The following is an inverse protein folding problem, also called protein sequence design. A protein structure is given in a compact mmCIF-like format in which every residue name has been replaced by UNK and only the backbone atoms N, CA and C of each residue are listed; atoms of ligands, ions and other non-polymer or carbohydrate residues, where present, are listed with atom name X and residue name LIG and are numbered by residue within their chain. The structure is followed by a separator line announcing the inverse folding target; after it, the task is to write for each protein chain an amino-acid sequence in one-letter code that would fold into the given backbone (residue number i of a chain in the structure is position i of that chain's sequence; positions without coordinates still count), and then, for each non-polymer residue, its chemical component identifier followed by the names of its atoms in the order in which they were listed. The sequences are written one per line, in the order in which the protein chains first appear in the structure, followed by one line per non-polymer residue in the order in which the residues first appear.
data_IF_075294038278
#
_entry.id   IF_075294038278
#
_cell.length_a   1.000
_cell.length_b   1.000
_cell.length_c   1.000
_cell.angle_alpha   90.00
_cell.angle_beta   90.00
_cell.angle_gamma   90.00
#
_symmetry.space_group_name_H-M   'P 1'
#
loop_
_entity.id
_entity.type
_entity.pdbx_description
1 polymer ?
#
# COMPACT_ATOMS: atom_id res chain seq x y z
N UNK A 1 25.24 8.38 72.75
CA UNK A 1 24.89 8.88 71.16
C UNK A 1 23.73 7.87 71.00
N UNK A 2 22.47 8.68 70.98
CA UNK A 2 21.68 9.05 70.34
C UNK A 2 21.80 8.97 68.17
N UNK A 3 21.29 8.41 67.89
CA UNK A 3 20.49 8.25 67.17
C UNK A 3 20.06 8.39 66.00
N UNK A 4 19.84 7.34 65.26
CA UNK A 4 18.74 7.36 64.30
C UNK A 4 18.74 7.99 62.43
N UNK A 5 19.40 7.15 61.99
CA UNK A 5 18.51 6.94 60.53
C UNK A 5 18.08 8.07 59.37
N UNK A 6 18.76 8.25 58.49
CA UNK A 6 18.49 8.90 57.01
C UNK A 6 18.33 7.74 56.34
N UNK A 7 17.01 7.43 56.30
CA UNK A 7 16.43 6.66 55.04
C UNK A 7 16.71 7.40 53.88
N UNK A 8 17.19 7.33 53.15
CA UNK A 8 17.21 8.69 51.71
C UNK A 8 15.97 7.87 50.89
N UNK A 9 14.71 8.58 50.47
CA UNK A 9 13.75 8.28 50.19
C UNK A 9 14.03 8.29 48.36
N UNK A 10 13.60 7.89 47.94
CA UNK A 10 13.63 7.21 46.53
C UNK A 10 12.75 8.39 46.00
N UNK A 11 13.67 8.44 44.43
CA UNK A 11 13.09 8.37 42.97
C UNK A 11 13.49 7.83 42.07
N UNK A 12 13.07 6.37 41.82
CA UNK A 12 13.80 4.94 40.52
C UNK A 12 12.46 6.11 39.79
N UNK A 13 13.54 6.63 38.96
CA UNK A 13 12.25 6.79 37.29
C UNK A 13 12.77 5.95 36.88
N UNK A 14 11.63 4.84 36.93
CA UNK A 14 11.18 4.35 35.99
C UNK A 14 10.56 4.73 34.42
N UNK A 15 11.94 5.26 33.57
CA UNK A 15 11.56 5.80 32.01
C UNK A 15 11.14 4.16 31.77
N UNK A 16 9.17 4.40 31.28
CA UNK A 16 8.94 3.51 30.51
C UNK A 16 9.01 4.06 29.48
N UNK A 17 10.08 3.97 28.37
CA UNK A 17 10.00 4.53 27.10
C UNK A 17 9.17 3.80 26.36
N UNK A 18 7.86 4.92 25.99
CA UNK A 18 7.23 4.23 24.94
C UNK A 18 7.60 4.56 23.78
N UNK A 19 8.20 3.40 22.81
CA UNK A 19 8.61 2.98 21.83
C UNK A 19 7.57 3.82 21.14
N UNK A 20 7.37 4.96 21.04
CA UNK A 20 6.44 5.68 19.43
C UNK A 20 7.20 4.69 18.62
N UNK A 21 6.48 3.57 17.96
CA UNK A 21 6.53 3.16 16.72
C UNK A 21 5.67 4.11 15.93
N UNK A 22 6.61 4.71 15.21
CA UNK A 22 6.07 5.66 14.41
C UNK A 22 5.78 4.63 13.46
N UNK A 23 4.85 4.48 12.85
CA UNK A 23 3.80 3.93 11.30
C UNK A 23 4.87 5.17 10.41
N UNK A 24 6.00 4.80 10.27
CA UNK A 24 6.67 4.80 9.00
C UNK A 24 5.85 4.57 7.82
N UNK A 25 4.93 5.49 7.14
CA UNK A 25 4.28 5.49 5.89
C UNK A 25 5.38 5.03 4.97
N UNK A 26 5.19 4.07 4.36
CA UNK A 26 5.48 4.51 2.85
C UNK A 26 6.35 5.36 2.20
N UNK A 27 6.96 5.84 1.71
CA UNK A 27 7.71 6.87 1.14
C UNK A 27 8.53 6.48 -0.33
N UNK A 28 8.41 7.34 -0.68
CA UNK A 28 8.88 6.70 -2.54
C UNK A 28 9.18 8.51 -2.78
N UNK A 29 10.94 8.77 -2.59
CA UNK A 29 11.11 9.90 -3.27
C UNK A 29 12.08 9.38 -4.91
N UNK A 30 11.51 9.72 -5.93
CA UNK A 30 12.00 10.17 -7.36
C UNK A 30 12.93 11.52 -7.90
N UNK A 31 13.65 11.26 -8.37
CA UNK A 31 14.23 12.49 -8.51
C UNK A 31 15.28 12.18 -9.57
N UNK A 32 15.07 13.09 -11.04
CA UNK A 32 15.88 13.26 -11.59
C UNK A 32 17.00 13.81 -11.57
N UNK A 33 18.00 13.15 -12.04
CA UNK A 33 19.80 13.13 -12.15
C UNK A 33 20.83 13.66 -12.84
N UNK A 34 20.41 12.58 -14.21
CA UNK A 34 21.04 13.38 -15.53
C UNK A 34 20.17 12.84 -16.74
N UNK A 35 20.74 13.13 -18.15
CA UNK A 35 20.11 12.65 -18.65
C UNK A 35 19.01 11.74 -19.28
N UNK A 36 17.59 11.56 -19.30
CA UNK A 36 16.86 10.51 -19.32
C UNK A 36 17.20 9.33 -17.42
N UNK A 37 17.82 9.85 -16.91
CA UNK A 37 18.00 8.87 -15.43
C UNK A 37 17.41 9.86 -14.38
N UNK A 38 16.75 8.49 -13.43
CA UNK A 38 16.32 8.90 -12.81
C UNK A 38 16.24 7.83 -11.14
N UNK A 39 16.78 8.56 -10.05
CA UNK A 39 17.07 8.05 -8.64
C UNK A 39 15.44 7.56 -8.35
N UNK A 40 15.60 6.42 -8.11
CA UNK A 40 14.52 6.15 -6.83
C UNK A 40 14.64 5.31 -5.64
N UNK A 41 14.27 6.19 -4.68
CA UNK A 41 14.72 5.93 -2.76
C UNK A 41 13.05 5.16 -2.95
N UNK A 42 12.68 4.02 -2.00
CA UNK A 42 11.39 3.61 -1.74
C UNK A 42 12.17 2.78 -0.45
N UNK A 43 11.69 3.70 0.58
CA UNK A 43 11.84 3.05 2.21
C UNK A 43 10.51 2.85 3.12
N UNK A 44 10.31 2.25 4.18
CA UNK A 44 9.17 2.25 5.17
C UNK A 44 7.90 1.29 4.33
N UNK A 45 8.44 0.29 3.85
CA UNK A 45 8.18 -0.72 3.42
C UNK A 45 7.68 -2.02 4.21
N UNK A 46 8.18 -1.82 5.19
CA UNK A 46 8.15 -2.91 6.64
C UNK A 46 8.64 -4.05 5.37
N UNK A 47 8.27 -5.42 6.13
CA UNK A 47 8.43 -7.02 6.43
C UNK A 47 7.94 -7.22 4.48
N UNK A 48 7.16 -6.81 3.98
CA UNK A 48 6.72 -7.27 3.10
C UNK A 48 7.45 -7.22 1.66
N UNK A 49 7.51 -8.39 1.13
CA UNK A 49 7.82 -7.98 -0.43
C UNK A 49 7.43 -7.02 -1.47
N UNK A 50 7.73 -6.24 -2.22
CA UNK A 50 7.52 -5.10 -2.73
C UNK A 50 8.40 -4.80 -4.43
N UNK A 51 7.32 -4.97 -5.29
CA UNK A 51 7.26 -4.68 -6.51
C UNK A 51 7.69 -3.49 -6.73
N UNK A 52 8.32 -3.35 -8.04
CA UNK A 52 9.04 -1.62 -8.43
C UNK A 52 8.82 -1.99 -10.27
N UNK A 53 7.87 -1.20 -10.27
CA UNK A 53 7.90 -1.35 -11.97
C UNK A 53 7.77 -0.13 -12.90
N UNK A 54 8.66 -0.19 -13.84
CA UNK A 54 8.20 1.25 -14.74
C UNK A 54 7.21 0.59 -16.08
N UNK A 55 6.36 1.58 -16.31
CA UNK A 55 5.38 1.10 -17.75
C UNK A 55 5.17 2.39 -18.24
N UNK A 56 4.85 2.31 -19.75
CA UNK A 56 3.99 3.13 -20.49
C UNK A 56 2.89 3.33 -20.34
N UNK A 57 2.10 3.93 -20.69
CA UNK A 57 0.62 4.26 -20.62
C UNK A 57 -0.11 3.69 -21.24
N UNK A 58 0.34 2.88 -22.73
CA UNK A 58 -0.58 1.36 -22.42
C UNK A 58 -0.09 0.29 -22.53
N UNK A 59 0.19 0.28 -20.60
CA UNK A 59 0.80 -1.02 -19.95
C UNK A 59 2.09 -1.35 -20.53
N UNK A 60 2.77 -1.48 -21.46
CA UNK A 60 4.16 -2.23 -21.36
C UNK A 60 5.04 -2.00 -20.70
N UNK A 61 5.97 -3.12 -19.85
CA UNK A 61 6.48 -2.91 -18.95
C UNK A 61 7.78 -2.87 -19.75
N UNK A 62 8.79 -1.72 -18.93
CA UNK A 62 10.12 -1.60 -19.39
C UNK A 62 11.30 -1.77 -18.30
N UNK A 63 10.97 -2.04 -16.71
CA UNK A 63 11.58 -2.12 -15.81
C UNK A 63 10.33 -3.32 -14.74
N UNK A 64 11.21 -3.80 -13.57
CA UNK A 64 10.64 -4.29 -13.07
C UNK A 64 11.35 -5.24 -12.33
N UNK A 65 11.72 -5.02 -10.68
CA UNK A 65 12.13 -5.50 -9.66
C UNK A 65 11.68 -5.91 -8.21
N UNK A 66 11.54 -6.72 -7.80
CA UNK A 66 11.52 -6.93 -6.78
C UNK A 66 12.17 -6.91 -5.21
N UNK A 67 11.86 -6.09 -4.34
CA UNK A 67 12.72 -6.02 -3.35
C UNK A 67 12.10 -6.86 -2.06
N UNK A 68 12.91 -7.58 -1.22
CA UNK A 68 13.06 -8.48 -0.32
C UNK A 68 12.41 -7.34 0.87
N UNK A 69 10.88 -8.18 1.62
CA UNK A 69 10.46 -7.32 3.26
C UNK A 69 11.86 -7.01 4.06
N UNK A 70 12.08 -5.93 4.67
CA UNK A 70 12.60 -5.19 5.50
C UNK A 70 14.42 -4.50 4.91
N UNK A 71 13.97 -4.59 3.95
CA UNK A 71 14.96 -3.68 2.70
C UNK A 71 14.68 -2.85 2.39
N UNK A 72 15.62 -1.51 2.54
CA UNK A 72 15.34 0.09 1.72
C UNK A 72 16.13 -0.41 0.26
N UNK A 73 15.11 0.31 -0.43
CA UNK A 73 15.39 0.05 -2.09
C UNK A 73 15.78 1.70 -2.48
N UNK A 74 17.35 1.56 -3.18
CA UNK A 74 17.83 2.70 -3.87
C UNK A 74 18.36 2.21 -4.76
N UNK A 75 17.80 3.06 -6.59
CA UNK A 75 18.32 2.37 -7.58
C UNK A 75 18.47 3.64 -8.67
N UNK A 76 19.19 3.58 -9.29
CA UNK A 76 19.34 4.57 -10.65
C UNK A 76 18.46 3.69 -12.18
N UNK A 77 17.88 4.43 -12.19
CA UNK A 77 17.16 3.90 -13.45
C UNK A 77 17.28 4.88 -14.64
N UNK A 78 18.39 4.24 -15.68
CA UNK A 78 18.85 4.81 -16.62
C UNK A 78 17.82 4.74 -17.50
N UNK A 79 17.18 5.46 -18.56
CA UNK A 79 16.05 5.64 -19.61
C UNK A 79 16.88 5.91 -20.99
N UNK A 80 17.61 6.20 -21.44
CA UNK A 80 18.45 6.65 -22.34
C UNK A 80 17.81 6.12 -23.38
N UNK A 81 17.50 4.54 -23.75
CA UNK A 81 17.11 3.86 -24.82
C UNK A 81 15.78 3.55 -24.76
N UNK A 82 14.91 4.20 -23.77
CA UNK A 82 13.23 4.18 -23.81
C UNK A 82 12.82 5.73 -24.46
N UNK A 83 12.08 5.04 -25.63
CA UNK A 83 11.20 6.30 -26.52
C UNK A 83 10.70 7.41 -25.61
N UNK A 84 10.42 8.56 -26.37
CA UNK A 84 10.04 9.27 -25.47
C UNK A 84 8.59 9.42 -25.21
N UNK A 85 7.94 10.09 -24.19
CA UNK A 85 6.32 9.71 -24.05
C UNK A 85 6.04 9.73 -22.19
N UNK A 86 5.11 8.92 -22.01
CA UNK A 86 4.55 9.21 -20.37
C UNK A 86 4.79 8.01 -20.14
N UNK A 87 5.16 7.60 -18.80
CA UNK A 87 5.26 6.49 -17.76
C UNK A 87 4.71 6.55 -16.43
N UNK A 88 4.78 5.43 -16.11
CA UNK A 88 4.35 5.28 -14.46
C UNK A 88 5.53 4.39 -13.83
N UNK A 89 5.93 5.04 -12.74
CA UNK A 89 6.51 4.20 -11.84
C UNK A 89 5.40 3.69 -10.79
N UNK A 90 5.55 2.70 -10.54
CA UNK A 90 4.29 1.44 -9.80
C UNK A 90 5.30 0.75 -8.76
N UNK A 91 4.88 1.35 -7.61
CA UNK A 91 5.68 0.90 -6.55
C UNK A 91 4.03 0.18 -5.31
N UNK A 92 4.19 -1.48 -5.37
CA UNK A 92 3.43 -2.07 -4.98
C UNK A 92 3.74 -2.90 -3.97
N UNK A 93 2.79 -3.09 -2.97
CA UNK A 93 3.15 -4.64 -1.88
C UNK A 93 1.75 -5.01 -1.44
N UNK A 94 1.88 -6.00 0.07
CA UNK A 94 0.72 -6.68 0.18
C UNK A 94 -0.32 -5.33 0.55
N UNK A 95 0.40 -4.20 1.30
CA UNK A 95 -0.84 -3.41 2.10
C UNK A 95 -1.16 -2.03 1.52
N UNK A 96 -0.13 -2.01 0.05
CA UNK A 96 -0.30 -0.36 -0.63
C UNK A 96 -0.03 -0.45 -2.31
N UNK A 97 0.01 0.63 -2.78
CA UNK A 97 0.28 1.00 -4.16
C UNK A 97 0.23 2.54 -4.15
N UNK A 98 1.73 2.85 -5.11
CA UNK A 98 2.05 4.01 -5.30
C UNK A 98 2.47 4.38 -6.87
N UNK A 99 1.75 5.03 -7.12
CA UNK A 99 2.05 5.74 -8.90
C UNK A 99 2.48 7.05 -8.94
N UNK A 100 3.80 7.39 -9.87
CA UNK A 100 4.59 8.45 -9.75
C UNK A 100 4.29 8.31 -11.45
N UNK A 101 3.98 9.29 -11.90
CA UNK A 101 4.36 9.87 -13.72
C UNK A 101 5.76 10.29 -13.63
N UNK A 102 6.11 9.86 -14.87
CA UNK A 102 7.72 10.01 -15.39
C UNK A 102 7.05 10.25 -16.86
N UNK A 103 7.96 11.48 -17.34
CA UNK A 103 7.57 11.77 -18.47
C UNK A 103 9.22 12.15 -18.96
N UNK A 104 9.25 11.23 -20.24
CA UNK A 104 10.39 11.12 -21.08
C UNK A 104 10.12 12.03 -22.03
N UNK A 105 11.24 12.86 -21.74
CA UNK A 105 11.73 14.16 -23.37
C UNK A 105 13.40 13.30 -23.89
N UNK A 106 13.66 14.04 -24.80
CA UNK A 106 14.69 13.73 -25.88
C UNK A 106 16.21 13.41 -24.66
N UNK A 107 16.78 14.56 -24.08
CA UNK A 107 17.59 14.16 -22.89
C UNK A 107 16.82 14.24 -21.64
N UNK A 108 15.95 14.33 -21.39
CA UNK A 108 15.54 14.28 -19.78
C UNK A 108 14.64 13.64 -19.62
N UNK A 109 14.40 13.19 -17.99
CA UNK A 109 13.15 12.69 -17.46
C UNK A 109 12.38 13.66 -16.42
N UNK A 110 11.54 14.44 -16.80
CA UNK A 110 10.62 14.82 -15.69
C UNK A 110 9.56 13.96 -15.09
N UNK A 111 10.06 14.10 -13.81
CA UNK A 111 8.86 13.47 -12.37
C UNK A 111 8.12 14.27 -11.66
N UNK A 112 6.85 13.98 -12.05
CA UNK A 112 5.64 14.37 -11.67
C UNK A 112 5.74 14.35 -10.29
N UNK A 113 5.96 14.74 -9.10
CA UNK A 113 5.95 13.97 -7.56
C UNK A 113 4.65 14.51 -7.05
N UNK A 114 4.33 15.57 -7.62
CA UNK A 114 2.73 16.59 -7.15
C UNK A 114 1.55 15.27 -7.80
N UNK A 115 1.83 15.21 -8.70
CA UNK A 115 0.56 13.69 -9.25
C UNK A 115 1.02 12.35 -8.52
N UNK A 116 1.20 12.53 -7.79
CA UNK A 116 2.00 11.09 -7.10
C UNK A 116 0.07 10.91 -6.40
N UNK A 117 -0.05 9.25 -6.51
CA UNK A 117 -1.35 8.99 -6.48
C UNK A 117 -0.72 7.80 -5.26
N UNK A 118 -0.89 7.41 -4.23
CA UNK A 118 -0.82 6.79 -3.22
C UNK A 118 -2.05 5.93 -2.94
N UNK A 119 -2.33 4.74 -2.73
CA UNK A 119 -3.85 3.84 -2.08
C UNK A 119 -3.25 2.80 -1.38
N UNK A 120 -3.55 3.01 -0.02
CA UNK A 120 -3.70 2.17 1.00
C UNK A 120 -4.60 1.07 0.69
N UNK A 121 -4.42 -0.26 0.71
CA UNK A 121 -5.33 -1.54 -0.12
C UNK A 121 -6.33 -1.65 1.23
N UNK A 122 -7.83 -2.07 0.56
CA UNK A 122 -8.81 -2.39 1.66
C UNK A 122 -8.19 -3.68 2.31
N UNK A 123 -8.63 -3.68 3.36
CA UNK A 123 -8.54 -4.89 4.33
C UNK A 123 -9.71 -5.65 4.14
N UNK A 124 -9.79 -6.73 4.23
CA UNK A 124 -10.84 -8.39 4.06
C UNK A 124 -10.32 -8.96 5.82
N UNK A 125 -11.57 -9.17 6.54
CA UNK A 125 -11.56 -9.62 7.73
C UNK A 125 -13.14 -10.14 7.92
N UNK A 126 -12.75 -11.98 7.47
CA UNK A 126 -14.15 -12.83 8.02
C UNK A 126 -14.21 -13.13 9.49
N UNK A 127 -15.58 -12.42 9.82
CA UNK A 127 -16.04 -13.09 11.17
C UNK A 127 -17.14 -14.34 11.34
N UNK A 128 -17.40 -15.11 11.19
CA UNK A 128 -18.43 -15.83 11.31
C UNK A 128 -19.26 -15.87 10.24
N UNK A 129 -20.08 -15.36 9.74
CA UNK A 129 -20.66 -15.56 8.65
C UNK A 129 -20.77 -14.16 7.86
N UNK A 130 -19.80 -12.76 8.36
CA UNK A 130 -19.89 -11.64 8.05
C UNK A 130 -18.25 -11.17 7.48
N UNK A 131 -18.42 -10.93 6.45
CA UNK A 131 -17.24 -10.22 5.96
C UNK A 131 -17.25 -8.45 6.07
N UNK A 132 -16.07 -8.31 6.65
CA UNK A 132 -16.00 -7.05 7.21
C UNK A 132 -14.61 -6.50 5.86
N UNK A 133 -14.73 -5.03 5.32
CA UNK A 133 -14.08 -4.30 4.27
C UNK A 133 -13.65 -2.89 4.92
N UNK A 134 -12.44 -3.24 5.38
CA UNK A 134 -12.27 -1.95 5.92
C UNK A 134 -11.34 -1.24 4.95
N UNK A 135 -11.39 0.25 5.01
CA UNK A 135 -10.90 1.34 4.17
C UNK A 135 -10.34 2.57 5.03
N UNK A 136 -9.28 2.40 4.15
CA UNK A 136 -7.94 3.50 5.00
C UNK A 136 -8.44 4.81 5.34
N UNK A 137 -9.07 5.47 4.92
CA UNK A 137 -9.41 6.74 4.49
C UNK A 137 -10.69 7.04 4.95
N UNK A 138 -10.96 8.10 6.40
CA UNK A 138 -12.25 8.51 6.73
C UNK A 138 -13.12 9.02 5.24
N UNK A 139 -12.57 10.11 4.77
CA UNK A 139 -12.91 10.64 3.70
C UNK A 139 -12.61 9.73 2.32
N UNK A 140 -12.92 8.22 2.16
CA UNK A 140 -12.78 7.31 1.12
C UNK A 140 -13.19 7.78 -0.06
N UNK A 141 -12.65 8.16 -1.20
CA UNK A 141 -12.75 8.15 -2.40
C UNK A 141 -13.51 6.94 -2.66
N UNK A 142 -14.47 7.19 -3.54
CA UNK A 142 -15.50 6.12 -4.01
C UNK A 142 -14.77 4.75 -4.34
N UNK A 143 -15.21 3.64 -3.62
CA UNK A 143 -14.46 2.27 -3.64
C UNK A 143 -15.60 1.56 -4.09
N UNK A 144 -16.04 0.63 -5.33
CA UNK A 144 -16.62 -0.12 -5.74
C UNK A 144 -15.76 -1.86 -5.29
N UNK A 145 -16.96 -2.80 -4.30
CA UNK A 145 -16.79 -3.75 -4.08
C UNK A 145 -17.70 -4.96 -5.25
N UNK A 146 -16.88 -5.73 -5.06
CA UNK A 146 -17.81 -6.40 -5.71
C UNK A 146 -17.14 -8.28 -5.28
N UNK A 147 -18.40 -8.86 -5.20
CA UNK A 147 -18.17 -10.33 -4.45
C UNK A 147 -18.13 -11.53 -5.37
N UNK A 148 -17.75 -12.28 -5.71
CA UNK A 148 -17.55 -14.10 -6.69
C UNK A 148 -17.52 -14.89 -5.78
N UNK A 149 -18.36 -15.85 -6.72
CA UNK A 149 -18.02 -17.06 -5.90
C UNK A 149 -17.11 -17.59 -6.97
N UNK A 150 -16.82 -19.18 -6.59
CA UNK A 150 -15.38 -19.79 -7.57
C UNK A 150 -16.10 -20.03 -9.29
N UNK A 151 -16.96 -19.70 -9.61
CA UNK A 151 -17.71 -19.74 -10.76
C UNK A 151 -17.89 -18.70 -11.61
N UNK A 152 -17.03 -17.64 -11.11
CA UNK A 152 -17.45 -15.89 -11.23
C UNK A 152 -18.46 -15.25 -11.80
N UNK A 153 -19.75 -15.91 -10.28
CA UNK A 153 -21.06 -15.10 -10.15
C UNK A 153 -21.02 -14.31 -9.26
N UNK A 154 -21.24 -12.60 -10.15
CA UNK A 154 -21.05 -11.91 -8.63
C UNK A 154 -22.43 -11.89 -8.03
N UNK A 155 -21.54 -11.96 -6.63
CA UNK A 155 -23.04 -12.30 -5.53
C UNK A 155 -23.19 -11.10 -5.11
N UNK A 156 -22.46 -9.77 -5.32
CA UNK A 156 -22.52 -8.72 -4.38
C UNK A 156 -21.82 -7.75 -5.39
N UNK A 157 -22.71 -6.63 -5.15
CA UNK A 157 -21.93 -4.91 -5.98
C UNK A 157 -22.53 -4.00 -5.33
N UNK A 158 -21.66 -3.07 -4.89
CA UNK A 158 -21.71 -2.37 -3.94
C UNK A 158 -20.87 -1.08 -3.93
N UNK A 159 -21.28 0.32 -3.81
CA UNK A 159 -20.28 1.57 -3.81
C UNK A 159 -20.15 1.93 -2.26
N UNK A 160 -19.39 2.18 -1.90
CA UNK A 160 -18.88 3.12 -0.73
C UNK A 160 -17.99 4.08 -0.86
N UNK A 161 -18.63 5.14 -0.54
CA UNK A 161 -18.44 6.50 -0.58
C UNK A 161 -17.91 7.72 0.88
N UNK A 162 -18.64 6.90 2.18
CA UNK A 162 -18.51 7.91 3.07
C UNK A 162 -18.36 7.37 4.64
N UNK A 163 -17.82 5.95 4.01
CA UNK A 163 -18.10 4.95 5.31
C UNK A 163 -16.29 4.11 5.29
N UNK A 164 -15.63 4.22 6.42
CA UNK A 164 -14.22 3.51 6.58
C UNK A 164 -14.47 1.91 6.52
N UNK A 165 -15.44 1.43 6.34
CA UNK A 165 -15.96 0.19 6.89
C UNK A 165 -17.21 -0.21 6.09
N UNK A 166 -17.25 -1.38 5.04
CA UNK A 166 -18.25 -1.85 4.92
C UNK A 166 -18.41 -3.45 5.36
N UNK A 167 -19.59 -3.82 5.96
CA UNK A 167 -19.92 -5.35 5.88
C UNK A 167 -20.98 -5.65 5.45
N UNK A 168 -20.63 -6.95 4.99
CA UNK A 168 -21.44 -8.34 3.73
C UNK A 168 -21.85 -9.28 4.76
N UNK A 169 -23.25 -9.73 4.62
CA UNK A 169 -23.99 -10.90 5.33
C UNK A 169 -23.59 -12.04 4.18
N UNK A 170 -22.86 -12.97 4.77
CA UNK A 170 -22.72 -14.42 3.76
C UNK A 170 -23.31 -15.15 4.21
N UNK A 171 -24.14 -15.38 5.48
CA UNK A 171 -24.42 -16.06 6.18
C UNK A 171 -25.40 -17.75 5.34
N UNK A 172 -25.74 -16.81 4.17
CA UNK A 172 -26.61 -17.51 2.28
C UNK A 172 -25.72 -18.08 1.68
N UNK A 173 -24.34 -18.07 2.01
CA UNK A 173 -23.41 -18.48 1.37
C UNK A 173 -22.92 -19.94 1.63
N UNK A 174 -22.37 -20.84 0.69
CA UNK A 174 -21.81 -22.15 1.45
C UNK A 174 -20.40 -21.71 1.37
N UNK A 175 -20.72 -22.95 2.29
CA UNK A 175 -18.90 -23.20 2.79
C UNK A 175 -17.68 -22.87 1.38
N UNK A 176 -16.60 -22.08 1.32
CA UNK A 176 -15.90 -21.84 0.50
C UNK A 176 -15.23 -20.76 0.43
N UNK A 177 -14.49 -20.98 -0.87
CA UNK A 177 -13.71 -19.26 -1.37
C UNK A 177 -14.53 -18.67 -2.05
N UNK A 178 -14.31 -16.89 -1.77
CA UNK A 178 -15.11 -15.91 -2.33
C UNK A 178 -13.75 -15.36 -3.04
N UNK A 179 -13.99 -14.46 -3.91
CA UNK A 179 -13.04 -13.44 -4.20
C UNK A 179 -13.97 -12.03 -4.42
N UNK A 180 -13.03 -10.94 -3.97
CA UNK A 180 -13.65 -9.51 -3.51
C UNK A 180 -12.98 -8.90 -4.48
N UNK A 181 -13.48 -8.24 -5.55
CA UNK A 181 -12.73 -7.37 -6.47
C UNK A 181 -13.11 -6.02 -5.16
N UNK A 182 -11.88 -4.80 -5.59
CA UNK A 182 -12.50 -3.79 -5.09
C UNK A 182 -11.59 -3.08 -6.31
N UNK A 183 -12.13 -1.71 -6.18
CA UNK A 183 -11.92 -0.91 -7.71
C UNK A 183 -12.05 0.81 -6.31
N UNK A 184 -10.86 1.11 -6.96
CA UNK A 184 -10.61 3.04 -6.45
C UNK A 184 -9.93 3.72 -6.91
N UNK A 185 -9.13 4.89 -7.29
CA UNK A 185 -8.88 5.55 -8.19
C UNK A 185 -7.88 4.81 -9.42
N UNK A 186 -8.76 4.05 -10.22
CA UNK A 186 -8.54 3.60 -11.03
C UNK A 186 -7.69 2.30 -10.86
N UNK A 187 -7.64 1.69 -9.98
CA UNK A 187 -6.72 0.30 -9.99
C UNK A 187 -7.64 -0.24 -9.14
N UNK A 188 -7.64 -1.95 -9.61
CA UNK A 188 -8.14 -2.87 -9.05
C UNK A 188 -7.39 -3.48 -7.48
N UNK A 189 -7.74 -4.10 -6.96
CA UNK A 189 -7.39 -5.07 -6.30
C UNK A 189 -8.74 -6.25 -6.17
N UNK A 190 -8.00 -7.48 -5.92
CA UNK A 190 -8.56 -8.45 -5.61
C UNK A 190 -7.70 -9.41 -4.66
N UNK A 191 -8.51 -10.15 -3.83
CA UNK A 191 -8.41 -10.99 -2.26
C UNK A 191 -9.13 -11.73 -2.49
N UNK A 192 -8.96 -13.28 -1.72
CA UNK A 192 -9.70 -13.99 -1.69
C UNK A 192 -9.91 -14.20 -0.14
N UNK A 193 -11.06 -14.58 -0.09
CA UNK A 193 -11.65 -15.13 1.33
C UNK A 193 -11.82 -16.33 1.77
N UNK A 194 -12.00 -17.19 2.68
CA UNK A 194 -12.37 -18.35 2.67
C UNK A 194 -13.63 -18.18 4.22
N UNK A 195 -15.13 -18.70 3.50
CA UNK A 195 -15.57 -18.70 4.77
C UNK A 195 -15.89 -20.27 4.97
N UNK A 196 -15.26 -20.51 6.43
CA UNK A 196 -15.34 -22.01 7.30
C UNK A 196 -16.90 -21.62 7.68
N UNK A 197 -18.03 -22.44 7.44
CA UNK A 197 -19.01 -22.89 8.43
C UNK A 197 -18.74 -23.81 9.40
#
# INVERSE_FOLDING_TARGET
MKTMNKVMLTIVMVMISTIAIANERPTVKVKSVEAKTIAVLATGYGEVKTDITLKSGNGRVFYRETVKGGENYAKRLDMSEMPNGEYTLEIENKNSFTAIPVKLELNTAVVNSKDEVTIVKPTLNVVGDKLNVAFADQNTEEVWVSIFDNNSNRLAYEKVSTENRKRFDLSRLEKGNYTVLMFTKGKKFIQSVSLEK
#
